data_IF_937363249824
#
_entry.id   IF_937363249824
#
_cell.length_a   1.000
_cell.length_b   1.000
_cell.length_c   1.000
_cell.angle_alpha   90.00
_cell.angle_beta   90.00
_cell.angle_gamma   90.00
#
_symmetry.space_group_name_H-M   'P 1'
#
loop_
_entity.id
_entity.type
_entity.pdbx_description
1 polymer ?
#
# COMPACT_ATOMS: atom_id res chain seq x y z
N UNK A 1 8.92 1.41 7.63
CA UNK A 1 9.09 0.94 6.54
C UNK A 1 7.32 0.30 6.80
N UNK A 2 6.92 0.62 5.38
CA UNK A 2 5.50 0.27 5.29
C UNK A 2 5.34 -0.76 4.36
N UNK A 3 4.60 -1.61 4.87
CA UNK A 3 3.97 -2.99 4.08
C UNK A 3 4.23 -2.19 2.41
N UNK A 4 3.67 -1.91 1.76
CA UNK A 4 3.54 -1.68 0.41
C UNK A 4 4.82 -1.27 -0.63
N UNK A 5 5.78 -0.81 0.40
CA UNK A 5 7.49 -0.83 0.22
C UNK A 5 7.96 -2.17 -0.11
N UNK A 6 7.51 -3.10 1.00
CA UNK A 6 8.13 -4.01 0.71
C UNK A 6 7.79 -5.30 -0.18
N UNK A 7 6.25 -5.35 -0.46
CA UNK A 7 4.97 -5.44 -1.37
C UNK A 7 5.75 -4.66 -3.14
N UNK A 8 6.22 -3.87 -3.27
CA UNK A 8 7.04 -3.22 -4.26
C UNK A 8 7.85 -3.97 -4.56
N UNK A 9 8.73 -3.34 -3.34
CA UNK A 9 10.10 -4.17 -3.69
C UNK A 9 10.29 -5.86 -4.24
N UNK A 10 9.67 -6.90 -3.21
CA UNK A 10 8.82 -8.24 -3.96
C UNK A 10 8.54 -8.26 -4.93
N UNK A 11 7.75 -7.55 -5.41
CA UNK A 11 6.54 -7.34 -7.37
C UNK A 11 8.20 -6.73 -7.91
N UNK A 12 9.24 -5.78 -7.72
CA UNK A 12 10.15 -5.34 -8.57
C UNK A 12 11.06 -6.73 -8.56
N UNK A 13 11.35 -7.33 -7.81
CA UNK A 13 12.39 -8.77 -7.56
C UNK A 13 11.37 -10.36 -8.19
N UNK A 14 10.59 -10.12 -8.37
CA UNK A 14 9.71 -11.12 -9.26
C UNK A 14 9.34 -12.05 -7.99
N UNK A 15 9.49 -12.06 -6.77
CA UNK A 15 9.55 -13.08 -5.79
C UNK A 15 7.92 -12.98 -5.52
N UNK A 16 7.33 -12.11 -5.28
CA UNK A 16 5.35 -11.68 -5.58
C UNK A 16 4.52 -12.84 -6.45
N UNK A 17 4.91 -11.98 -7.40
CA UNK A 17 4.58 -12.75 -8.60
C UNK A 17 4.56 -14.25 -8.72
N UNK A 18 5.82 -14.96 -8.42
CA UNK A 18 5.83 -16.14 -8.13
C UNK A 18 5.46 -16.75 -7.44
N UNK A 19 5.23 -16.25 -6.02
CA UNK A 19 5.00 -16.93 -4.84
C UNK A 19 3.45 -16.60 -5.00
N UNK A 20 2.90 -16.32 -5.70
CA UNK A 20 1.08 -15.67 -6.07
C UNK A 20 0.37 -16.55 -6.68
N UNK A 21 1.53 -17.32 -7.84
CA UNK A 21 1.45 -18.17 -9.08
C UNK A 21 1.10 -19.30 -8.35
N UNK A 22 2.71 -20.09 -7.45
CA UNK A 22 2.54 -21.07 -6.61
C UNK A 22 1.29 -21.51 -5.94
N UNK A 23 0.75 -20.66 -4.90
CA UNK A 23 -0.39 -20.81 -4.23
C UNK A 23 -1.69 -21.20 -4.65
N UNK A 24 -1.80 -20.15 -5.91
CA UNK A 24 -3.14 -20.33 -6.34
C UNK A 24 -3.51 -21.81 -7.36
N UNK A 25 -2.40 -21.92 -7.64
CA UNK A 25 -2.00 -23.96 -8.31
C UNK A 25 -2.45 -24.18 -7.71
N UNK A 26 -1.51 -24.70 -6.52
CA UNK A 26 -1.91 -25.51 -4.66
C UNK A 26 -3.34 -25.56 -4.58
N UNK A 27 -3.71 -24.16 -4.26
CA UNK A 27 -5.57 -23.83 -3.58
C UNK A 27 -6.09 -24.58 -4.81
N UNK A 28 -5.90 -24.34 -6.04
CA UNK A 28 -6.67 -25.18 -6.92
C UNK A 28 -6.62 -26.37 -7.07
N UNK A 29 -5.62 -26.90 -6.88
CA UNK A 29 -4.86 -28.62 -7.26
C UNK A 29 -6.22 -29.40 -5.95
N UNK A 30 -5.94 -28.24 -4.88
CA UNK A 30 -6.59 -29.08 -3.48
C UNK A 30 -8.26 -28.97 -3.55
N UNK A 31 -8.74 -28.22 -4.77
CA UNK A 31 -10.06 -27.69 -4.81
C UNK A 31 -10.73 -26.52 -3.89
N UNK A 32 -9.56 -26.03 -2.90
CA UNK A 32 -9.75 -25.01 -2.26
C UNK A 32 -10.07 -23.66 -3.19
N UNK A 33 -9.99 -23.43 -4.08
CA UNK A 33 -10.44 -22.44 -4.76
C UNK A 33 -10.78 -22.49 -5.87
N UNK A 34 -12.06 -22.44 -6.58
CA UNK A 34 -13.05 -21.81 -7.19
C UNK A 34 -13.42 -21.15 -7.87
N UNK A 35 -12.52 -21.11 -9.61
CA UNK A 35 -12.35 -20.30 -10.22
C UNK A 35 -13.71 -19.47 -11.19
N UNK A 36 -14.55 -20.23 -11.07
CA UNK A 36 -16.17 -20.14 -12.04
C UNK A 36 -16.44 -18.37 -11.95
N UNK A 37 -16.27 -17.84 -10.41
CA UNK A 37 -16.67 -16.57 -9.97
C UNK A 37 -15.48 -15.83 -9.99
N UNK A 38 -14.83 -14.84 -10.39
CA UNK A 38 -13.92 -13.71 -9.61
C UNK A 38 -15.18 -12.25 -9.27
N UNK A 39 -14.42 -11.69 -8.54
CA UNK A 39 -15.01 -10.58 -7.99
C UNK A 39 -13.52 -9.60 -8.40
N UNK A 40 -13.73 -8.75 -8.92
CA UNK A 40 -12.39 -7.66 -8.74
C UNK A 40 -12.82 -6.49 -7.30
N UNK A 41 -12.26 -6.12 -6.36
CA UNK A 41 -11.95 -5.68 -5.32
C UNK A 41 -10.47 -5.15 -5.62
N UNK A 42 -11.49 -3.69 -6.19
CA UNK A 42 -10.67 -2.52 -6.00
C UNK A 42 -10.91 -1.46 -7.45
N UNK A 43 -11.43 -0.47 -6.85
CA UNK A 43 -11.71 1.01 -7.61
C UNK A 43 -10.95 1.71 -6.89
N UNK A 44 -10.19 2.83 -7.60
CA UNK A 44 -9.35 4.05 -6.89
C UNK A 44 -10.16 5.26 -7.87
N UNK A 45 -11.56 5.32 -7.07
CA UNK A 45 -11.91 6.40 -7.96
C UNK A 45 -11.17 7.89 -6.39
N UNK A 46 -10.81 8.66 -7.45
CA UNK A 46 -10.63 10.57 -6.78
C UNK A 46 -11.91 10.62 -6.01
N UNK A 47 -11.97 11.23 -4.77
CA UNK A 47 -13.06 11.98 -4.29
C UNK A 47 -13.38 13.19 -4.80
N UNK A 48 -14.69 13.11 -5.52
CA UNK A 48 -15.12 13.89 -6.09
C UNK A 48 -15.74 15.73 -5.72
N UNK A 49 -15.25 15.08 -3.92
CA UNK A 49 -15.52 16.75 -3.00
C UNK A 49 -13.95 16.37 -2.34
N UNK A 50 -13.04 16.87 -2.89
CA UNK A 50 -11.67 17.35 -1.77
C UNK A 50 -12.23 18.68 -1.28
N UNK A 51 -11.83 17.68 0.47
CA UNK A 51 -11.95 18.59 1.76
C UNK A 51 -11.39 19.80 1.43
N UNK A 52 -11.86 20.73 1.75
CA UNK A 52 -11.38 22.30 2.06
C UNK A 52 -9.77 22.24 2.27
N UNK A 53 -9.10 23.21 1.72
CA UNK A 53 -7.66 23.23 1.87
C UNK A 53 -7.27 23.01 3.42
N UNK A 54 -6.38 22.10 3.82
CA UNK A 54 -5.86 21.92 5.34
C UNK A 54 -5.56 23.29 5.52
N UNK A 55 -5.94 24.13 5.81
CA UNK A 55 -5.37 25.50 6.99
C UNK A 55 -3.84 25.29 6.98
N UNK A 56 -3.21 26.20 6.73
CA UNK A 56 -1.50 26.65 6.61
C UNK A 56 -1.46 25.86 8.30
N UNK A 57 -0.67 24.72 8.05
CA UNK A 57 0.14 24.49 9.38
C UNK A 57 0.51 24.81 9.48
N UNK A 58 0.15 25.30 11.30
CA UNK A 58 1.24 26.16 11.63
C UNK A 58 2.79 25.89 11.97
N UNK A 59 3.83 26.30 11.01
CA UNK A 59 5.04 26.16 11.27
C UNK A 59 5.51 26.52 12.82
N UNK A 60 5.62 24.95 13.74
CA UNK A 60 6.68 25.62 15.07
C UNK A 60 7.76 25.58 14.32
N UNK A 61 8.50 26.47 13.61
CA UNK A 61 9.69 27.13 13.62
C UNK A 61 10.42 26.23 14.84
N UNK A 62 11.62 26.07 15.54
CA UNK A 62 12.42 26.21 15.90
C UNK A 62 12.90 27.22 16.41
N UNK A 63 12.61 28.00 17.79
CA UNK A 63 13.00 29.38 18.01
C UNK A 63 15.02 29.15 18.74
N UNK A 64 15.59 29.83 18.63
CA UNK A 64 16.71 29.83 18.90
C UNK A 64 17.28 28.71 20.14
N UNK A 65 17.98 27.78 20.59
CA UNK A 65 18.18 27.42 21.97
C UNK A 65 18.95 28.43 22.27
N UNK A 66 19.19 28.97 23.77
CA UNK A 66 19.93 29.86 24.24
C UNK A 66 21.48 29.28 24.81
N UNK A 67 22.74 29.82 24.03
CA UNK A 67 23.50 29.54 24.08
C UNK A 67 24.31 29.82 25.64
N UNK A 68 24.17 28.78 26.36
CA UNK A 68 25.41 28.74 27.40
C UNK A 68 26.85 28.85 27.26
N UNK A 69 27.32 29.82 27.99
CA UNK A 69 28.90 30.39 28.35
C UNK A 69 29.61 29.79 29.13
#
# INVERSE_FOLDING_TARGET
>A
MTAWRRLRDWTEAGVWPQLHEVLLAELRAVGLLDMDDAAIDGSHVRALKGGLTPDLRRSTGLGPAASTT
#
